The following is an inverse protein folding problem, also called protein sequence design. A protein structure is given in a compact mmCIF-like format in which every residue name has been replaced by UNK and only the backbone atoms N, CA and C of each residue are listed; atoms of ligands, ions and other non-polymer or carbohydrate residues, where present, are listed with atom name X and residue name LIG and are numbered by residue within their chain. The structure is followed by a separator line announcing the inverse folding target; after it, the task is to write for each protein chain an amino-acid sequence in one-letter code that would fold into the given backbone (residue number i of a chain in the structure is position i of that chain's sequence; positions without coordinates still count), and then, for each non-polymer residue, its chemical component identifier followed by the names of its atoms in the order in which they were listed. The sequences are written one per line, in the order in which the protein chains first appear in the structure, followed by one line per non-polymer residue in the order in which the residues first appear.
data_IF_895808420500
#
_entry.id   IF_895808420500
#
_cell.length_a   1.000
_cell.length_b   1.000
_cell.length_c   1.000
_cell.angle_alpha   90.00
_cell.angle_beta   90.00
_cell.angle_gamma   90.00
#
_symmetry.space_group_name_H-M   'P 1'
#
loop_
_entity.id
_entity.type
_entity.pdbx_description
1 polymer ?
#
# COMPACT_ATOMS: atom_id res chain seq x y z
N UNK A 1 20.70 1.31 -5.09
CA UNK A 1 19.42 1.83 -4.43
C UNK A 1 19.03 0.43 -3.85
N UNK A 2 19.06 0.52 -2.65
CA UNK A 2 18.77 -0.40 -1.56
C UNK A 2 17.01 -0.50 -1.27
N UNK A 3 16.58 -1.43 -1.88
CA UNK A 3 14.89 -1.28 -1.56
C UNK A 3 14.65 -1.89 -0.30
N UNK A 4 13.81 -1.10 0.15
CA UNK A 4 13.37 -1.39 1.67
C UNK A 4 11.94 -1.03 1.77
N UNK A 5 10.58 -2.33 1.96
CA UNK A 5 9.56 -2.08 2.36
C UNK A 5 9.02 -1.80 3.52
N UNK A 6 8.53 -0.52 4.15
CA UNK A 6 8.58 -0.14 5.36
C UNK A 6 6.88 0.14 5.62
N UNK A 7 6.52 -0.79 6.90
CA UNK A 7 5.13 -0.51 6.71
C UNK A 7 4.58 0.93 7.46
N UNK A 8 3.42 1.82 6.33
CA UNK A 8 3.46 3.06 7.04
C UNK A 8 2.42 3.20 8.52
N UNK A 9 2.53 4.40 8.80
CA UNK A 9 2.52 5.25 9.70
C UNK A 9 1.59 6.39 9.29
N UNK A 10 0.61 6.49 10.09
CA UNK A 10 -0.02 8.01 10.17
C UNK A 10 0.86 9.01 9.49
N UNK A 11 2.46 9.31 10.01
CA UNK A 11 3.28 10.33 9.73
C UNK A 11 3.63 10.06 8.19
N UNK A 12 3.23 8.91 7.37
CA UNK A 12 3.68 8.38 6.05
C UNK A 12 2.66 8.50 5.38
N UNK A 13 1.53 9.71 6.11
CA UNK A 13 0.42 9.80 4.83
C UNK A 13 0.60 10.70 3.46
N UNK A 14 1.45 11.53 4.06
CA UNK A 14 1.05 12.67 2.80
C UNK A 14 2.10 11.90 2.03
N UNK A 15 3.24 11.83 2.01
CA UNK A 15 3.83 10.94 0.94
C UNK A 15 3.25 10.00 -0.18
N UNK A 16 2.80 8.92 0.95
CA UNK A 16 1.75 8.09 0.30
C UNK A 16 0.88 8.27 -0.50
N UNK A 17 0.03 9.35 -0.16
CA UNK A 17 -1.15 9.82 -0.69
C UNK A 17 -0.91 10.86 -1.83
N UNK A 18 0.02 11.43 -2.32
CA UNK A 18 0.98 11.84 -3.87
C UNK A 18 1.20 10.60 -4.70
N UNK A 19 1.58 8.97 -4.27
CA UNK A 19 1.93 8.57 -4.67
C UNK A 19 0.42 7.43 -5.48
N UNK A 20 -0.31 7.50 -4.48
CA UNK A 20 -1.77 7.44 -4.73
C UNK A 20 -2.48 8.29 -5.50
N UNK A 21 -2.35 9.65 -5.68
CA UNK A 21 -3.29 10.24 -6.47
C UNK A 21 -2.69 9.77 -7.70
N UNK A 22 -1.42 9.54 -7.88
CA UNK A 22 -0.93 9.06 -9.28
C UNK A 22 -1.34 7.89 -9.54
N UNK A 23 -1.49 7.02 -8.67
CA UNK A 23 -2.20 5.82 -9.36
C UNK A 23 -3.85 5.84 -9.40
N UNK A 24 -4.07 6.94 -8.95
CA UNK A 24 -5.62 7.22 -9.20
C UNK A 24 -5.75 7.63 -10.33
N UNK A 25 -4.91 8.28 -10.95
CA UNK A 25 -4.81 9.26 -12.05
C UNK A 25 -4.66 7.98 -13.55
N UNK A 26 -3.65 7.03 -12.73
CA UNK A 26 -3.63 5.88 -14.16
C UNK A 26 -5.33 4.94 -14.26
N UNK A 27 -6.01 5.16 -13.43
CA UNK A 27 -7.39 4.59 -13.65
C UNK A 27 -8.18 5.87 -13.88
N UNK A 28 -7.81 6.58 -14.88
CA UNK A 28 -8.53 7.57 -15.22
C UNK A 28 -9.32 8.35 -14.54
N UNK A 29 -8.79 9.16 -12.90
CA UNK A 29 -9.40 10.03 -12.09
C UNK A 29 -8.84 11.32 -12.31
N UNK A 30 -9.48 12.60 -11.55
CA UNK A 30 -9.04 13.74 -11.70
C UNK A 30 -7.91 14.13 -10.89
N UNK A 31 -6.65 14.35 -11.26
CA UNK A 31 -5.65 14.89 -9.71
C UNK A 31 -6.46 15.47 -9.03
N UNK A 32 -6.27 14.98 -7.43
CA UNK A 32 -6.83 15.54 -6.20
C UNK A 32 -6.18 14.92 -5.17
N UNK A 33 -4.75 15.96 -5.04
CA UNK A 33 -3.55 15.07 -3.84
C UNK A 33 -3.97 15.48 -2.42
N UNK A 34 -4.95 16.70 -2.46
CA UNK A 34 -5.35 16.75 -1.53
C UNK A 34 -6.76 15.46 -0.81
N UNK A 35 -7.74 15.20 -1.70
CA UNK A 35 -8.17 13.98 -1.23
C UNK A 35 -7.62 12.58 -1.18
N UNK A 36 -6.40 12.14 -2.18
CA UNK A 36 -5.77 11.14 -1.82
C UNK A 36 -5.11 11.58 -0.31
N UNK A 37 -4.03 12.35 0.22
CA UNK A 37 -4.19 11.98 1.31
C UNK A 37 -4.29 11.45 2.41
N UNK A 38 -5.83 12.50 2.15
CA UNK A 38 -7.18 12.36 3.35
C UNK A 38 -7.12 10.79 3.03
N UNK A 39 -7.29 10.30 2.29
CA UNK A 39 -8.57 8.75 2.15
C UNK A 39 -7.16 7.78 3.01
N UNK A 40 -5.98 7.94 2.47
CA UNK A 40 -4.52 7.16 2.89
C UNK A 40 -4.74 7.35 4.39
N UNK A 41 -5.10 8.76 5.10
CA UNK A 41 -4.71 9.35 5.94
C UNK A 41 -6.06 8.72 7.19
N UNK A 42 -7.53 8.54 6.59
CA UNK A 42 -8.18 7.88 7.17
C UNK A 42 -7.94 6.37 7.28
N UNK A 43 -7.66 5.61 6.68
CA UNK A 43 -7.10 4.46 6.43
C UNK A 43 -6.48 3.69 7.46
N UNK A 44 -5.01 4.46 7.30
CA UNK A 44 -4.31 4.45 8.79
C UNK A 44 -4.52 4.56 10.07
N UNK A 45 -5.26 5.96 10.39
CA UNK A 45 -5.72 6.29 11.84
C UNK A 45 -6.72 5.48 11.63
N UNK A 46 -7.90 4.80 11.53
CA UNK A 46 -8.96 4.09 11.98
C UNK A 46 -8.30 2.66 11.40
N UNK A 47 -6.98 2.38 11.47
CA UNK A 47 -6.76 0.47 11.13
C UNK A 47 -6.99 0.09 10.21
N UNK A 48 -8.21 0.81 8.72
CA UNK A 48 -8.94 0.09 8.23
C UNK A 48 -7.97 -0.55 6.92
N UNK A 49 -6.68 -0.35 6.92
CA UNK A 49 -5.88 -1.05 5.90
C UNK A 49 -4.47 -0.83 6.60
N UNK A 50 -3.88 -1.60 5.57
CA UNK A 50 -2.49 -1.96 6.54
C UNK A 50 -1.50 -1.69 4.98
N UNK A 51 -0.46 -0.25 4.80
CA UNK A 51 -0.14 -0.29 3.66
C UNK A 51 1.67 -0.76 3.38
N UNK A 52 2.17 -0.96 3.19
CA UNK A 52 3.55 -1.24 2.19
C UNK A 52 4.17 -0.23 1.56
N UNK A 53 5.51 0.76 1.89
CA UNK A 53 5.67 1.14 0.63
C UNK A 53 7.38 1.51 0.72
N UNK A 54 7.66 1.87 -0.24
CA UNK A 54 9.43 2.10 -0.26
C UNK A 54 9.29 3.09 -0.90
N UNK A 55 10.69 4.29 0.19
CA UNK A 55 10.61 5.75 -0.13
C UNK A 55 12.57 6.01 -0.74
N UNK A 56 12.63 6.86 -1.28
CA UNK A 56 13.57 7.57 -1.34
C UNK A 56 13.75 8.88 -1.21
N UNK A 57 14.64 10.09 -0.04
CA UNK A 57 15.06 11.74 -0.44
C UNK A 57 13.53 11.93 -0.02
N UNK A 58 12.17 11.68 0.96
CA UNK A 58 11.05 11.62 1.16
C UNK A 58 10.23 11.45 0.47
N UNK A 59 10.58 10.91 -0.82
CA UNK A 59 9.16 10.71 -2.06
C UNK A 59 8.99 9.13 -2.21
N UNK A 60 7.64 8.74 -1.67
CA UNK A 60 7.18 7.47 -2.13
C UNK A 60 7.55 7.48 -3.75
N UNK A 61 8.06 6.16 -4.16
CA UNK A 61 8.26 5.28 -5.03
C UNK A 61 6.95 4.16 -5.41
N UNK A 62 6.71 3.40 -4.29
CA UNK A 62 5.42 2.80 -4.59
C UNK A 62 4.97 2.51 -3.59
N UNK A 63 3.96 1.73 -3.51
CA UNK A 63 3.18 1.72 -1.92
C UNK A 63 2.30 0.37 -2.82
N UNK A 64 1.51 -0.36 -1.73
CA UNK A 64 0.68 -1.53 -1.77
C UNK A 64 -0.13 -1.49 -0.75
N UNK A 65 -1.42 -1.20 -0.74
CA UNK A 65 -2.39 -1.21 0.14
C UNK A 65 -3.89 -2.70 0.43
N UNK A 66 -3.41 -3.17 1.40
CA UNK A 66 -4.13 -4.65 1.77
C UNK A 66 -5.35 -3.90 2.47
N UNK A 67 -6.71 -4.61 2.47
CA UNK A 67 -7.64 -4.84 3.23
C UNK A 67 -7.80 -5.85 3.75
N UNK A 68 -7.71 -5.80 5.15
CA UNK A 68 -9.04 -7.00 5.79
C UNK A 68 -10.12 -7.47 5.44
N UNK A 69 -10.47 -8.90 5.60
CA UNK A 69 -11.33 -9.27 5.46
C UNK A 69 -11.97 -10.41 5.69
N UNK A 70 -13.39 -11.08 5.75
CA UNK A 70 -13.26 -12.28 6.35
C UNK A 70 -13.62 -13.80 5.34
N UNK A 71 -12.93 -14.83 5.14
CA UNK A 71 -13.62 -15.65 4.95
C UNK A 71 -14.41 -16.67 5.36
N UNK A 72 -15.55 -16.50 4.83
CA UNK A 72 -16.91 -17.24 5.72
C UNK A 72 -16.70 -18.96 5.61
N UNK A 73 -16.84 -19.21 4.29
CA UNK A 73 -16.70 -20.34 3.86
C UNK A 73 -15.75 -21.34 5.10
N UNK A 74 -14.12 -20.98 4.92
CA UNK A 74 -13.34 -21.28 5.31
C UNK A 74 -13.37 -21.04 7.34
N UNK A 75 -13.97 -20.03 8.22
CA UNK A 75 -14.41 -19.57 8.91
C UNK A 75 -12.51 -19.32 9.71
N UNK A 76 -12.24 -17.98 8.23
CA UNK A 76 -10.88 -17.45 8.90
C UNK A 76 -10.93 -16.09 8.37
N UNK A 77 -9.50 -15.49 8.99
CA UNK A 77 -9.39 -13.87 8.50
C UNK A 77 -8.98 -13.87 7.24
N UNK A 78 -8.73 -13.30 6.42
CA UNK A 78 -8.15 -12.96 4.89
C UNK A 78 -7.80 -11.31 4.93
N UNK A 79 -7.00 -11.45 4.33
CA UNK A 79 -6.28 -9.87 3.67
C UNK A 79 -6.68 -10.20 2.05
N UNK A 80 -6.39 -9.13 1.32
CA UNK A 80 -6.70 -8.53 0.39
C UNK A 80 -5.93 -7.54 -0.24
N UNK A 81 -5.00 -7.74 -0.88
CA UNK A 81 -3.68 -6.77 -1.67
C UNK A 81 -4.91 -6.04 -2.81
N UNK A 82 -5.15 -5.22 -2.73
CA UNK A 82 -6.03 -4.36 -3.51
C UNK A 82 -5.07 -3.35 -4.52
N UNK A 83 -4.41 -2.63 -3.75
CA UNK A 83 -3.78 -1.74 -4.73
C UNK A 83 -2.30 -1.90 -4.14
N UNK A 84 -1.66 -1.87 -5.76
CA UNK A 84 -0.32 -1.68 -5.76
C UNK A 84 -0.08 -0.81 -6.93
N UNK A 85 0.89 -0.42 -6.88
CA UNK A 85 1.52 0.78 -7.74
C UNK A 85 2.93 1.34 -7.63
N UNK A 86 3.36 1.42 -8.86
CA UNK A 86 4.98 1.79 -8.69
C UNK A 86 5.27 3.65 -9.55
N UNK A 87 6.05 3.97 -9.38
CA UNK A 87 6.37 5.18 -9.91
C UNK A 87 6.99 4.58 -11.44
N UNK A 88 6.54 5.83 -12.97
CA UNK A 88 7.04 5.34 -13.75
C UNK A 88 8.68 5.07 -14.24
N UNK A 89 9.17 6.23 -13.38
CA UNK A 89 10.53 5.91 -13.91
C UNK A 89 11.29 5.20 -12.54
N UNK A 90 10.40 4.37 -11.84
CA UNK A 90 11.15 3.79 -10.48
C UNK A 90 10.94 2.10 -11.35
N UNK A 91 10.22 1.96 -12.29
CA UNK A 91 9.75 0.55 -12.19
C UNK A 91 10.97 -0.29 -12.80
N UNK A 92 10.79 -1.72 -12.57
CA UNK A 92 11.70 -2.87 -13.01
C UNK A 92 13.59 -2.45 -12.61
N UNK A 93 12.86 -2.22 -10.99
CA UNK A 93 14.03 -1.93 -10.17
C UNK A 93 13.54 -3.19 -8.74
N UNK A 94 12.44 -3.57 -8.66
CA UNK A 94 11.99 -5.20 -7.85
C UNK A 94 11.50 -4.14 -6.92
N UNK A 95 11.13 -3.19 -6.87
CA UNK A 95 10.20 -2.69 -5.80
C UNK A 95 8.36 -3.29 -5.88
N UNK A 96 8.28 -3.48 -6.34
CA UNK A 96 6.81 -4.27 -6.68
C UNK A 96 6.77 -5.47 -5.87
N UNK A 97 7.81 -6.08 -6.31
CA UNK A 97 8.37 -7.63 -5.83
C UNK A 97 8.76 -7.27 -4.48
N UNK A 98 9.37 -6.37 -4.23
CA UNK A 98 9.54 -5.96 -2.42
C UNK A 98 7.96 -5.96 -1.90
N UNK A 99 7.38 -5.19 -2.63
CA UNK A 99 6.36 -4.97 -1.82
C UNK A 99 5.22 -6.07 -1.42
N UNK A 100 5.17 -7.14 -2.57
CA UNK A 100 4.42 -8.31 -2.40
C UNK A 100 5.18 -9.16 -1.51
N UNK A 101 6.13 -9.18 -1.07
CA UNK A 101 7.14 -9.82 -0.61
C UNK A 101 6.51 -9.99 0.90
N UNK A 102 6.54 -7.99 1.22
CA UNK A 102 6.26 -7.61 2.75
C UNK A 102 5.13 -8.04 2.80
N UNK A 103 4.11 -8.00 1.69
CA UNK A 103 2.50 -8.36 2.26
C UNK A 103 2.49 -9.73 2.41
N UNK A 104 3.23 -10.66 1.54
CA UNK A 104 2.80 -12.12 1.94
C UNK A 104 3.33 -12.80 3.27
N UNK A 105 4.28 -11.91 3.84
CA UNK A 105 5.04 -11.91 4.90
C UNK A 105 3.91 -11.72 6.34
N UNK A 106 3.72 -10.48 5.77
CA UNK A 106 2.60 -9.69 6.74
C UNK A 106 1.71 -10.80 6.60
N UNK A 107 0.71 -11.02 6.39
CA UNK A 107 -0.41 -12.15 5.90
C UNK A 107 0.41 -13.39 6.74
N UNK A 108 1.38 -14.16 6.76
CA UNK A 108 1.57 -15.21 7.49
C UNK A 108 1.92 -15.12 8.74
N UNK A 109 2.57 -13.25 9.12
CA UNK A 109 2.51 -13.19 10.26
C UNK A 109 1.56 -13.43 11.39
N UNK A 110 0.51 -12.75 10.46
CA UNK A 110 -0.47 -12.22 11.18
C UNK A 110 -1.76 -12.94 11.36
N UNK A 111 -1.83 -14.34 10.63
CA UNK A 111 -2.64 -15.40 10.69
C UNK A 111 -3.89 -15.59 9.78
N UNK A 112 -3.58 -14.59 8.89
CA UNK A 112 -3.77 -14.29 7.76
C UNK A 112 -4.51 -15.86 6.54
N UNK A 113 -5.75 -16.21 6.67
CA UNK A 113 -5.53 -17.18 5.29
C UNK A 113 -4.78 -17.07 4.21
N UNK A 114 -5.28 -16.36 3.68
CA UNK A 114 -4.70 -16.06 2.19
C UNK A 114 -4.31 -14.62 1.77
N UNK A 115 -4.28 -14.22 0.69
CA UNK A 115 -4.05 -12.67 -0.01
C UNK A 115 -4.04 -12.54 -1.18
#
# INVERSE_FOLDING_TARGET
MKIESKIATLDDANIIGEVFDLYRIFYNQVSDVSIAQQYIAERLKNNESTIFFVEENSICLGFTQLYPTFDSVNVRKKIVLYDLFVREAYRRRGIAESLMNAAKEYATQNNFGSI
#
